data_IF_498611147724
#
_entry.id   IF_498611147724
#
_cell.length_a   1.000
_cell.length_b   1.000
_cell.length_c   1.000
_cell.angle_alpha   90.00
_cell.angle_beta   90.00
_cell.angle_gamma   90.00
#
_symmetry.space_group_name_H-M   'P 1'
#
loop_
_entity.id
_entity.type
_entity.pdbx_description
1 polymer ?
#
# COMPACT_ATOMS: atom_id res chain seq x y z
N UNK A 1 6.40 -15.73 18.92
CA UNK A 1 5.35 -14.86 19.96
C UNK A 1 5.38 -13.94 20.64
N UNK A 2 6.85 -13.33 21.53
CA UNK A 2 6.95 -12.22 21.75
C UNK A 2 6.67 -10.62 21.02
N UNK A 3 7.37 -11.09 19.69
CA UNK A 3 6.99 -9.61 18.81
C UNK A 3 5.66 -9.58 18.54
N UNK A 4 4.66 -10.80 17.98
CA UNK A 4 3.21 -10.79 18.17
C UNK A 4 2.68 -9.55 19.09
N UNK A 5 3.20 -10.15 20.31
CA UNK A 5 2.67 -9.43 21.61
C UNK A 5 2.73 -8.03 21.73
N UNK A 6 3.86 -7.54 21.61
CA UNK A 6 4.57 -6.61 21.85
C UNK A 6 4.24 -5.53 20.71
N UNK A 7 3.87 -5.68 19.45
CA UNK A 7 3.13 -5.04 17.89
C UNK A 7 1.70 -4.74 18.66
N UNK A 8 1.23 -6.31 18.75
CA UNK A 8 -0.39 -5.77 19.59
C UNK A 8 -0.52 -5.04 20.71
N UNK A 9 0.12 -4.81 21.85
CA UNK A 9 0.31 -4.68 22.98
C UNK A 9 0.41 -2.97 22.50
N UNK A 10 1.45 -2.34 21.68
CA UNK A 10 1.69 -0.91 20.88
C UNK A 10 0.58 -0.67 20.27
N UNK A 11 -0.13 -1.23 19.12
CA UNK A 11 -0.99 -1.02 18.20
C UNK A 11 -2.06 -0.52 19.34
N UNK A 12 -2.74 -1.18 20.14
CA UNK A 12 -3.95 -0.32 21.01
C UNK A 12 -3.07 0.88 22.11
N UNK A 13 -1.99 1.25 22.21
CA UNK A 13 -1.77 2.44 23.03
C UNK A 13 -2.01 3.46 22.30
N UNK A 14 -2.95 5.00 22.68
CA UNK A 14 -3.07 6.07 22.02
C UNK A 14 -2.12 6.82 20.99
N UNK A 15 -1.22 6.22 21.43
CA UNK A 15 -0.13 6.89 20.63
C UNK A 15 -0.07 6.15 19.17
N UNK A 16 -0.14 4.87 19.31
CA UNK A 16 0.07 4.44 17.80
C UNK A 16 -1.32 4.37 17.42
N UNK A 17 -2.64 4.47 18.11
CA UNK A 17 -3.70 4.55 17.09
C UNK A 17 -4.07 5.98 16.69
N UNK A 18 -3.45 6.89 17.47
CA UNK A 18 -3.40 8.34 16.67
C UNK A 18 -2.49 8.11 15.49
N UNK A 19 -1.66 7.31 15.15
CA UNK A 19 -0.82 7.44 13.86
C UNK A 19 -1.97 6.88 12.86
N UNK A 20 -2.88 5.52 13.45
CA UNK A 20 -3.56 4.55 12.69
C UNK A 20 -4.51 5.51 11.83
N UNK A 21 -5.16 6.39 13.11
CA UNK A 21 -6.18 7.11 12.69
C UNK A 21 -5.67 8.50 11.33
N UNK A 22 -4.88 9.09 11.67
CA UNK A 22 -4.56 10.26 11.12
C UNK A 22 -4.74 9.71 9.36
N UNK A 23 -4.44 9.09 8.59
CA UNK A 23 -4.30 8.98 7.07
C UNK A 23 -6.08 8.46 7.26
N UNK A 24 -6.86 7.64 7.70
CA UNK A 24 -8.00 7.29 7.71
C UNK A 24 -8.98 8.32 7.51
N UNK A 25 -8.33 9.62 8.51
CA UNK A 25 -9.16 11.01 9.00
C UNK A 25 -8.94 11.91 7.70
N UNK A 26 -7.89 11.99 7.11
CA UNK A 26 -7.50 12.94 5.84
C UNK A 26 -8.12 12.05 5.12
N UNK A 27 -8.13 10.75 4.39
CA UNK A 27 -8.71 9.93 3.29
C UNK A 27 -10.19 10.19 3.56
N UNK A 28 -10.86 10.39 4.26
CA UNK A 28 -12.56 10.53 4.64
C UNK A 28 -12.66 11.73 4.48
N UNK A 29 -11.98 12.70 5.25
CA UNK A 29 -12.14 13.75 4.79
C UNK A 29 -12.06 14.53 2.94
N UNK A 30 -11.09 13.89 2.53
CA UNK A 30 -10.58 13.62 1.24
C UNK A 30 -12.27 13.18 0.13
N UNK A 31 -12.49 12.17 0.72
CA UNK A 31 -13.44 11.41 0.22
C UNK A 31 -15.08 12.55 0.14
N UNK A 32 -15.52 12.47 1.42
CA UNK A 32 -16.19 13.26 1.29
C UNK A 32 -16.49 14.75 0.67
N UNK A 33 -15.63 15.13 0.72
CA UNK A 33 -15.16 16.47 -0.03
C UNK A 33 -15.37 16.41 -1.52
N UNK A 34 -14.60 15.46 -2.19
CA UNK A 34 -14.43 15.05 -3.61
C UNK A 34 -16.13 14.53 -3.97
N UNK A 35 -16.48 13.60 -2.81
CA UNK A 35 -17.87 13.06 -3.46
C UNK A 35 -18.79 14.20 -3.58
N UNK A 36 -19.16 15.44 -2.53
CA UNK A 36 -19.81 16.36 -2.55
C UNK A 36 -20.02 17.53 -3.54
N UNK A 37 -18.43 17.62 -3.55
CA UNK A 37 -18.05 18.99 -4.94
C UNK A 37 -17.11 18.39 -6.09
N UNK A 38 -16.98 17.28 -6.36
CA UNK A 38 -15.99 16.57 -7.25
C UNK A 38 -16.93 15.81 -8.21
N UNK A 39 -18.00 15.05 -7.36
CA UNK A 39 -18.38 13.71 -8.15
C UNK A 39 -18.98 14.01 -9.13
N UNK A 40 -20.18 15.21 -9.16
CA UNK A 40 -20.88 15.68 -10.08
C UNK A 40 -20.10 16.29 -11.71
N UNK A 41 -18.67 16.78 -11.77
CA UNK A 41 -17.69 17.19 -12.43
C UNK A 41 -17.50 15.73 -12.93
N UNK A 42 -16.76 15.16 -11.91
CA UNK A 42 -16.66 13.83 -12.55
C UNK A 42 -17.70 12.82 -13.48
N UNK A 43 -18.85 12.65 -13.06
CA UNK A 43 -19.64 12.17 -13.83
C UNK A 43 -20.09 12.40 -14.97
N UNK A 44 -19.88 14.07 -15.07
CA UNK A 44 -20.43 14.80 -16.17
C UNK A 44 -19.17 14.43 -17.24
N UNK A 45 -18.00 14.40 -17.12
CA UNK A 45 -16.83 14.06 -17.73
C UNK A 45 -16.76 12.98 -18.21
N UNK A 46 -17.21 11.44 -17.47
CA UNK A 46 -17.49 10.41 -17.82
C UNK A 46 -18.30 10.25 -19.03
N UNK A 47 -19.86 10.99 -18.87
CA UNK A 47 -20.94 10.84 -19.82
C UNK A 47 -20.34 11.66 -20.70
N UNK A 48 -19.44 12.93 -21.20
CA UNK A 48 -19.22 13.36 -22.06
C UNK A 48 -17.98 12.16 -23.04
N UNK A 49 -17.16 11.52 -22.39
CA UNK A 49 -16.48 10.67 -22.50
C UNK A 49 -16.76 9.46 -23.38
N UNK A 50 -17.58 9.16 -22.67
CA UNK A 50 -18.16 7.58 -23.57
C UNK A 50 -19.64 7.94 -24.16
N UNK A 51 -20.15 9.07 -24.17
CA UNK A 51 -21.19 9.72 -25.06
C UNK A 51 -20.38 9.93 -26.84
N UNK A 52 -20.79 9.62 -27.58
CA UNK A 52 -20.91 10.00 -28.93
C UNK A 52 -21.51 10.66 -29.73
N UNK A 53 -20.80 11.63 -30.72
CA UNK A 53 -21.11 12.76 -31.24
C UNK A 53 -22.74 11.94 -32.38
N UNK A 54 -23.53 12.69 -32.68
CA UNK A 54 -24.80 12.93 -33.17
C UNK A 54 -24.13 12.05 -34.50
N UNK A 55 -23.48 12.75 -35.60
CA UNK A 55 -22.59 12.33 -36.63
C UNK A 55 -21.63 11.17 -37.25
N UNK A 56 -21.74 10.98 -36.07
CA UNK A 56 -20.79 9.20 -35.79
C UNK A 56 -21.43 8.31 -36.50
N UNK A 57 -20.92 7.12 -36.92
CA UNK A 57 -21.62 6.25 -37.75
C UNK A 57 -22.14 5.51 -36.30
N UNK A 58 -21.75 5.41 -35.15
CA UNK A 58 -22.26 4.48 -34.03
C UNK A 58 -23.09 5.23 -33.58
N UNK A 59 -24.03 6.65 -33.87
CA UNK A 59 -25.21 7.12 -33.27
C UNK A 59 -26.07 6.38 -32.63
N UNK A 60 -26.79 5.48 -34.15
CA UNK A 60 -27.68 4.66 -33.98
C UNK A 60 -27.80 3.66 -32.60
N UNK A 61 -26.32 3.34 -32.36
CA UNK A 61 -26.16 2.43 -31.43
C UNK A 61 -26.08 3.01 -29.84
N UNK A 62 -25.57 3.74 -29.70
CA UNK A 62 -25.57 4.71 -28.36
C UNK A 62 -26.91 5.50 -28.25
N UNK A 63 -28.02 5.56 -29.11
CA UNK A 63 -29.48 6.19 -28.85
C UNK A 63 -29.81 4.80 -28.40
N UNK A 64 -29.64 3.73 -28.22
CA UNK A 64 -30.27 2.50 -28.00
C UNK A 64 -30.60 2.77 -25.91
N UNK A 65 -31.73 2.63 -25.79
CA UNK A 65 -31.88 2.96 -24.29
C UNK A 65 -30.96 1.99 -23.23
N UNK A 66 -30.39 0.78 -23.77
CA UNK A 66 -29.62 -0.23 -22.95
C UNK A 66 -28.25 -0.01 -22.68
N UNK A 67 -27.94 0.68 -23.62
CA UNK A 67 -26.65 1.45 -24.04
C UNK A 67 -26.28 2.96 -23.05
N UNK A 68 -27.70 3.62 -23.20
CA UNK A 68 -27.41 4.79 -22.66
C UNK A 68 -27.65 4.32 -21.28
N UNK A 69 -28.08 3.33 -20.81
CA UNK A 69 -28.39 2.93 -19.14
C UNK A 69 -26.52 2.65 -18.83
N UNK A 70 -26.04 1.93 -19.48
CA UNK A 70 -24.75 0.87 -19.29
C UNK A 70 -23.64 1.97 -19.10
N UNK A 71 -23.84 3.16 -20.05
CA UNK A 71 -22.65 4.63 -20.11
C UNK A 71 -23.08 5.50 -18.77
N UNK A 72 -24.36 5.26 -18.66
CA UNK A 72 -24.74 5.99 -17.30
C UNK A 72 -23.81 5.24 -15.83
N UNK A 73 -24.30 3.68 -15.91
CA UNK A 73 -23.59 2.71 -15.01
C UNK A 73 -21.83 2.86 -14.75
N UNK A 74 -21.36 2.96 -16.09
CA UNK A 74 -20.10 3.41 -16.11
C UNK A 74 -19.34 4.16 -16.02
N UNK A 75 -20.08 5.38 -16.18
CA UNK A 75 -19.54 6.58 -16.13
C UNK A 75 -19.81 6.86 -14.14
N UNK A 76 -21.05 6.38 -14.02
CA UNK A 76 -20.78 6.52 -12.36
C UNK A 76 -20.14 5.82 -11.64
N UNK A 77 -19.55 4.66 -11.89
CA UNK A 77 -18.59 3.30 -11.59
C UNK A 77 -17.22 4.39 -11.66
N UNK A 78 -16.71 4.33 -12.56
CA UNK A 78 -15.65 5.42 -13.00
C UNK A 78 -15.69 6.37 -11.81
N UNK A 79 -16.36 7.69 -11.61
CA UNK A 79 -16.20 8.65 -11.05
C UNK A 79 -16.26 8.70 -9.51
N UNK A 80 -17.13 7.13 -9.21
CA UNK A 80 -17.21 6.65 -7.80
C UNK A 80 -15.33 5.86 -7.33
N UNK A 81 -14.98 5.59 -8.50
CA UNK A 81 -13.69 5.05 -8.66
C UNK A 81 -12.89 5.97 -8.49
N UNK A 82 -12.65 7.07 -8.74
CA UNK A 82 -11.78 7.86 -8.96
C UNK A 82 -11.96 9.00 -7.35
N UNK A 83 -12.79 9.01 -6.86
CA UNK A 83 -13.17 9.47 -5.66
C UNK A 83 -12.57 8.58 -4.08
N UNK A 84 -13.09 7.22 -4.23
CA UNK A 84 -12.75 6.17 -3.52
C UNK A 84 -11.23 6.53 -3.65
N UNK A 85 -10.52 5.95 -5.04
CA UNK A 85 -9.46 5.61 -5.36
C UNK A 85 -8.37 6.64 -4.70
N UNK A 86 -8.87 8.11 -4.87
CA UNK A 86 -7.99 9.26 -4.94
C UNK A 86 -7.81 9.67 -3.36
N UNK A 87 -9.27 8.97 -2.53
CA UNK A 87 -8.95 8.85 -0.99
C UNK A 87 -8.10 8.02 -0.11
N UNK A 88 -7.82 6.95 -1.03
CA UNK A 88 -6.91 5.83 -0.58
C UNK A 88 -6.06 6.38 -0.98
N UNK A 89 -5.69 6.87 -1.61
CA UNK A 89 -4.22 7.52 -1.99
C UNK A 89 -3.50 8.07 -1.30
N UNK A 90 -4.26 9.34 -0.68
CA UNK A 90 -3.96 9.99 0.12
C UNK A 90 -3.52 9.40 1.43
N UNK A 91 -4.09 8.26 1.80
CA UNK A 91 -4.20 7.69 3.15
C UNK A 91 -2.30 6.86 3.00
N UNK A 92 -2.45 6.16 1.94
CA UNK A 92 -1.12 5.59 1.74
C UNK A 92 0.15 6.75 1.68
N UNK A 93 0.01 8.02 1.75
CA UNK A 93 0.71 8.96 1.17
C UNK A 93 1.49 9.51 2.32
N UNK A 94 0.43 9.25 3.07
CA UNK A 94 0.52 10.28 5.21
C UNK A 94 1.22 9.08 5.57
N UNK A 95 0.64 7.51 5.08
CA UNK A 95 1.33 6.63 5.61
C UNK A 95 3.28 6.43 5.84
N UNK A 96 3.00 6.85 4.78
CA UNK A 96 4.62 6.37 4.29
C UNK A 96 5.64 7.31 4.96
N UNK A 97 5.10 9.03 5.12
CA UNK A 97 5.59 9.49 6.22
C UNK A 97 5.29 9.41 7.57
N UNK A 98 4.62 8.38 7.81
CA UNK A 98 4.06 8.14 9.43
C UNK A 98 5.40 6.51 9.91
N UNK A 99 6.12 6.14 9.15
CA UNK A 99 6.99 5.26 9.19
C UNK A 99 7.84 5.78 10.41
N UNK A 100 8.78 6.87 9.83
CA UNK A 100 9.84 7.44 10.65
C UNK A 100 9.30 7.56 12.47
N UNK A 101 8.58 8.05 11.90
CA UNK A 101 7.80 8.25 14.06
C UNK A 101 7.28 7.17 14.13
N UNK A 102 7.06 6.25 14.03
CA UNK A 102 6.40 4.48 14.26
C UNK A 102 8.03 3.87 15.48
N UNK A 103 8.62 3.85 13.87
CA UNK A 103 10.03 3.44 14.41
C UNK A 103 10.55 4.18 15.28
N UNK A 104 10.84 5.39 15.52
CA UNK A 104 11.33 6.73 16.58
C UNK A 104 10.51 6.24 18.09
N UNK A 105 9.30 5.83 18.12
CA UNK A 105 8.45 5.91 19.19
C UNK A 105 9.20 4.35 19.75
N UNK A 106 9.18 3.12 18.74
CA UNK A 106 9.14 2.08 19.45
C UNK A 106 10.58 1.82 19.96
N UNK A 107 11.59 2.13 19.39
CA UNK A 107 12.76 2.66 19.23
C UNK A 107 13.34 3.17 20.93
N UNK A 108 12.27 4.60 21.04
CA UNK A 108 12.91 5.47 22.16
C UNK A 108 11.96 4.29 23.47
N UNK A 109 11.19 3.62 23.30
CA UNK A 109 10.33 2.56 24.01
C UNK A 109 11.17 1.75 24.68
N UNK A 110 11.79 0.69 23.56
CA UNK A 110 12.17 -0.67 23.89
C UNK A 110 13.99 -0.96 23.44
N UNK A 111 14.19 0.00 22.85
CA UNK A 111 15.66 -0.28 22.06
C UNK A 111 16.58 0.52 22.63
N UNK A 112 16.29 1.59 22.37
CA UNK A 112 17.74 3.00 22.44
C UNK A 112 18.48 2.56 21.65
N UNK A 113 17.97 2.13 20.51
CA UNK A 113 19.18 2.00 19.23
C UNK A 113 19.76 2.94 18.75
N UNK A 114 21.27 3.40 18.84
CA UNK A 114 21.09 5.16 18.15
C UNK A 114 22.01 4.70 16.17
N UNK A 115 21.36 5.04 15.46
CA UNK A 115 21.39 4.57 13.97
C UNK A 115 22.67 5.97 13.84
N UNK A 116 23.50 5.50 13.84
CA UNK A 116 24.66 6.75 13.41
C UNK A 116 25.15 6.42 11.44
N UNK A 117 24.84 5.97 10.72
CA UNK A 117 24.46 6.20 9.65
C UNK A 117 23.57 5.81 8.68
N UNK A 118 22.40 6.63 8.99
CA UNK A 118 21.15 6.28 7.86
C UNK A 118 21.38 6.13 6.21
N UNK A 119 20.40 5.59 5.88
CA UNK A 119 20.27 5.31 4.40
C UNK A 119 19.94 6.90 3.75
N UNK A 120 20.94 7.00 2.52
CA UNK A 120 20.51 8.17 1.57
C UNK A 120 19.45 8.54 0.96
N UNK A 121 18.21 9.36 0.85
CA UNK A 121 17.23 9.28 0.29
C UNK A 121 17.32 8.23 -1.07
N UNK A 122 18.50 9.12 -1.91
CA UNK A 122 18.49 8.81 -3.39
C UNK A 122 18.72 7.54 -3.55
N UNK A 123 19.58 6.35 -2.59
CA UNK A 123 19.49 5.17 -2.46
C UNK A 123 18.21 4.59 -2.49
N UNK A 124 17.11 5.26 -1.39
CA UNK A 124 15.55 4.42 -1.35
C UNK A 124 14.94 4.64 -2.57
N UNK A 125 15.33 6.02 -2.76
CA UNK A 125 14.82 6.16 -4.69
C UNK A 125 15.13 5.14 -5.61
N UNK A 126 16.28 4.68 -5.80
CA UNK A 126 17.05 4.19 -6.54
C UNK A 126 16.60 2.79 -6.46
N UNK A 127 16.62 2.13 -5.37
CA UNK A 127 16.19 0.59 -5.01
C UNK A 127 14.60 0.38 -5.28
N UNK A 128 13.81 1.38 -4.94
CA UNK A 128 12.47 1.56 -5.30
C UNK A 128 11.87 1.56 -6.68
N UNK A 129 12.79 2.46 -7.50
CA UNK A 129 12.95 2.41 -9.13
C UNK A 129 12.94 0.73 -9.61
N UNK A 130 14.29 0.16 -8.79
CA UNK A 130 14.43 -1.02 -9.57
C UNK A 130 13.84 -2.38 -9.23
N UNK A 131 13.15 -2.09 -8.04
CA UNK A 131 11.42 -3.00 -7.62
C UNK A 131 10.07 -3.05 -8.72
N UNK A 132 10.35 -1.56 -9.23
CA UNK A 132 9.43 -1.45 -10.04
C UNK A 132 9.42 -1.66 -11.18
N UNK A 133 10.53 -1.62 -11.83
CA UNK A 133 10.98 -2.46 -13.07
C UNK A 133 10.94 -3.90 -13.05
N UNK A 134 11.61 -4.40 -11.70
CA UNK A 134 11.24 -6.20 -12.04
C UNK A 134 9.20 -6.38 -11.64
N UNK A 135 8.78 -5.33 -11.01
CA UNK A 135 7.40 -5.31 -10.87
C UNK A 135 7.01 -5.73 -11.77
N UNK A 136 7.12 -4.57 -13.00
CA UNK A 136 7.13 -4.56 -14.49
C UNK A 136 6.89 -6.21 -15.22
N UNK A 137 8.40 -6.54 -15.23
CA UNK A 137 8.36 -7.38 -15.48
C UNK A 137 7.82 -9.21 -15.51
N UNK A 138 7.73 -8.79 -14.21
CA UNK A 138 6.90 -9.84 -13.42
C UNK A 138 5.19 -9.80 -13.59
N UNK A 139 4.81 -8.54 -14.08
CA UNK A 139 3.58 -8.50 -14.30
C UNK A 139 2.94 -8.95 -16.12
N UNK A 140 4.74 -8.23 -16.53
CA UNK A 140 4.15 -8.78 -18.24
C UNK A 140 4.11 -10.23 -18.35
N UNK A 141 5.02 -11.40 -17.48
CA UNK A 141 4.96 -12.48 -17.38
C UNK A 141 3.75 -12.75 -16.96
N UNK A 142 2.99 -12.55 -15.77
CA UNK A 142 1.94 -12.71 -15.54
C UNK A 142 0.68 -12.68 -15.66
N UNK A 143 0.79 -11.76 -17.15
CA UNK A 143 -0.28 -11.41 -17.69
C UNK A 143 0.10 -12.91 -18.96
N UNK A 144 0.72 -13.19 -19.54
CA UNK A 144 1.21 -13.94 -20.45
C UNK A 144 0.67 -15.92 -19.33
N UNK A 145 0.70 -15.79 -18.31
CA UNK A 145 0.12 -16.70 -17.72
C UNK A 145 -1.49 -16.97 -17.37
N UNK A 146 -2.08 -15.64 -17.89
CA UNK A 146 -3.41 -15.77 -17.61
C UNK A 146 -4.12 -16.53 -18.86
N UNK A 147 -3.65 -17.27 -19.52
CA UNK A 147 -3.68 -17.66 -20.96
C UNK A 147 -4.21 -19.03 -20.67
N UNK A 148 -3.13 -19.53 -19.17
CA UNK A 148 -3.39 -20.57 -18.40
C UNK A 148 -4.73 -21.23 -17.44
N UNK A 149 -5.13 -21.94 -17.73
CA UNK A 149 -6.88 -22.33 -16.87
C UNK A 149 -5.84 -22.45 -15.58
N UNK A 150 -6.99 -22.01 -14.21
CA UNK A 150 -6.94 -22.39 -13.23
C UNK A 150 -5.79 -21.11 -12.31
N UNK A 151 -4.45 -20.96 -13.23
CA UNK A 151 -3.55 -19.87 -12.49
C UNK A 151 -4.17 -18.57 -12.67
N UNK A 152 -4.90 -18.46 -13.52
CA UNK A 152 -5.42 -16.97 -13.70
C UNK A 152 -5.86 -16.14 -13.10
N UNK A 153 -6.28 -16.63 -11.86
CA UNK A 153 -7.03 -16.28 -10.90
C UNK A 153 -5.69 -16.01 -9.55
N UNK A 154 -4.95 -16.50 -9.53
CA UNK A 154 -3.67 -16.31 -8.76
C UNK A 154 -2.56 -15.28 -9.12
N UNK A 155 -2.46 -15.63 -10.39
CA UNK A 155 -1.32 -14.72 -11.14
C UNK A 155 -1.39 -13.58 -10.52
N UNK A 156 -1.83 -12.58 -10.88
CA UNK A 156 -1.65 -11.34 -10.35
C UNK A 156 -1.66 -11.02 -9.27
N UNK A 157 -2.25 -12.05 -7.77
CA UNK A 157 -2.13 -11.62 -6.57
C UNK A 157 -0.46 -11.72 -6.15
N UNK A 158 -0.08 -12.98 -6.79
CA UNK A 158 1.54 -13.10 -6.56
C UNK A 158 2.13 -11.81 -7.05
N UNK A 159 2.53 -11.06 -8.15
CA UNK A 159 2.93 -10.20 -8.74
C UNK A 159 2.83 -9.30 -7.67
N UNK A 160 1.25 -8.62 -7.23
CA UNK A 160 1.06 -7.56 -6.14
C UNK A 160 2.11 -7.76 -5.06
N UNK A 161 1.64 -9.32 -4.35
CA UNK A 161 2.18 -9.52 -3.19
C UNK A 161 3.79 -9.38 -3.17
N UNK A 162 4.79 -9.53 -4.16
CA UNK A 162 5.66 -9.57 -4.59
C UNK A 162 5.96 -7.45 -4.26
N UNK A 163 5.17 -6.77 -4.98
CA UNK A 163 5.30 -5.61 -5.07
C UNK A 163 5.40 -4.62 -3.68
N UNK A 164 4.12 -5.24 -2.62
CA UNK A 164 4.16 -5.06 -1.75
C UNK A 164 4.98 -5.26 -0.53
N UNK A 165 5.47 -7.27 0.00
CA UNK A 165 6.28 -7.25 0.57
C UNK A 165 7.70 -6.15 0.10
N UNK A 166 8.12 -5.55 -0.89
CA UNK A 166 9.23 -5.50 -1.26
C UNK A 166 9.33 -4.31 -0.80
N UNK A 167 8.33 -3.35 -0.98
CA UNK A 167 7.94 -1.93 -0.77
C UNK A 167 7.84 -1.44 1.08
N UNK A 168 6.97 -2.44 1.41
CA UNK A 168 6.89 -2.34 2.77
C UNK A 168 8.24 -2.71 3.75
N UNK A 169 8.88 -3.53 3.10
CA UNK A 169 10.47 -4.19 3.56
C UNK A 169 10.67 -2.74 3.37
N UNK A 170 11.27 -1.93 2.29
CA UNK A 170 12.28 -1.01 2.13
C UNK A 170 11.92 0.32 3.11
N UNK A 171 10.80 0.48 3.22
CA UNK A 171 10.11 1.60 4.11
C UNK A 171 10.18 1.14 5.53
N UNK A 172 10.61 0.37 5.75
CA UNK A 172 10.97 0.35 7.60
C UNK A 172 12.29 -0.17 7.23
N UNK A 173 12.99 -1.14 6.69
CA UNK A 173 14.48 -1.55 7.08
C UNK A 173 15.31 -0.41 6.64
N UNK A 174 14.98 0.45 5.75
CA UNK A 174 15.33 2.10 5.38
C UNK A 174 15.41 2.88 6.58
N UNK A 175 14.70 2.78 7.43
CA UNK A 175 14.18 4.03 8.60
C UNK A 175 14.71 2.85 9.91
N UNK A 176 14.76 2.31 9.93
CA UNK A 176 15.50 1.49 11.15
C UNK A 176 17.07 0.93 11.07
N UNK A 177 17.45 0.83 10.20
CA UNK A 177 18.80 0.21 9.52
C UNK A 177 20.23 1.11 9.26
N UNK A 178 21.02 0.98 9.74
CA UNK A 178 22.03 1.91 9.43
C UNK A 178 22.34 1.39 8.05
N UNK A 179 23.41 2.13 7.26
CA UNK A 179 23.83 2.04 6.01
C UNK A 179 24.18 0.19 5.41
N UNK A 180 25.01 0.02 6.43
CA UNK A 180 25.67 -1.14 6.20
C UNK A 180 24.71 -2.76 6.39
N UNK A 181 23.77 -2.36 7.70
CA UNK A 181 23.35 -3.32 7.61
C UNK A 181 21.69 -3.68 6.85
N UNK A 182 21.39 -2.40 6.58
CA UNK A 182 20.71 -2.43 5.37
C UNK A 182 21.16 -2.92 4.10
N UNK A 183 22.29 -2.85 3.45
CA UNK A 183 22.92 -3.20 1.92
C UNK A 183 22.92 -4.84 2.14
N UNK A 184 24.02 -4.86 3.48
CA UNK A 184 23.53 -6.81 3.59
C UNK A 184 22.13 -7.86 4.03
N UNK A 185 21.16 -6.88 4.24
CA UNK A 185 19.94 -7.71 4.63
C UNK A 185 19.32 -7.30 3.47
N UNK A 186 19.74 -6.47 2.14
CA UNK A 186 18.76 -6.34 0.71
C UNK A 186 20.03 -7.64 -0.06
N UNK A 187 21.14 -7.71 0.22
CA UNK A 187 22.20 -8.47 -0.50
C UNK A 187 21.51 -9.92 0.05
N UNK A 188 21.75 -10.37 1.29
CA UNK A 188 21.42 -11.85 1.70
C UNK A 188 19.80 -12.02 1.28
N UNK A 189 19.58 -13.20 1.04
CA UNK A 189 17.79 -13.08 1.03
C UNK A 189 17.16 -13.58 2.24
N UNK A 190 15.86 -12.15 1.86
CA UNK A 190 15.65 -11.91 3.60
C UNK A 190 14.85 -13.04 4.04
N UNK A 191 15.30 -13.47 5.42
CA UNK A 191 14.64 -14.47 6.30
C UNK A 191 13.38 -14.54 5.81
N UNK A 192 12.83 -15.90 5.76
CA UNK A 192 11.29 -16.58 5.91
C UNK A 192 10.45 -16.21 6.88
N UNK A 193 11.03 -15.59 8.11
CA UNK A 193 9.78 -14.94 9.17
C UNK A 193 9.73 -13.22 8.50
N UNK A 194 10.22 -12.52 7.58
CA UNK A 194 10.16 -11.66 6.88
C UNK A 194 8.84 -11.69 6.09
N UNK A 195 9.06 -13.05 4.88
CA UNK A 195 8.29 -13.02 3.98
C UNK A 195 6.50 -13.54 4.85
N UNK A 196 7.04 -14.45 5.90
CA UNK A 196 5.60 -15.28 5.78
C UNK A 196 4.68 -14.24 6.81
N UNK A 197 5.70 -13.30 7.76
CA UNK A 197 5.12 -11.91 8.05
C UNK A 197 3.68 -11.28 7.17
N UNK A 198 4.73 -10.85 6.28
CA UNK A 198 4.02 -10.09 4.95
C UNK A 198 3.16 -10.59 3.90
N UNK A 199 3.52 -11.91 3.97
CA UNK A 199 2.37 -12.56 3.17
C UNK A 199 0.78 -12.47 4.42
N UNK A 200 1.29 -12.53 5.44
CA UNK A 200 0.04 -13.06 6.45
C UNK A 200 -0.65 -10.92 6.52
N UNK A 201 0.53 -10.03 5.91
CA UNK A 201 -0.16 -8.78 6.19
C UNK A 201 -1.04 -8.68 4.75
N UNK A 202 -0.42 -8.81 3.80
CA UNK A 202 -1.30 -8.95 2.10
C UNK A 202 -2.49 -9.14 2.30
N UNK A 203 -2.68 -10.81 3.05
CA UNK A 203 -3.80 -11.66 2.52
C UNK A 203 -4.59 -10.94 4.10
N UNK A 204 -4.62 -9.64 4.93
CA UNK A 204 -5.06 -9.35 5.97
C UNK A 204 -5.85 -7.68 4.99
N UNK A 205 -4.22 -7.38 4.46
CA UNK A 205 -4.72 -6.02 3.61
C UNK A 205 -5.33 -6.54 2.37
N UNK A 206 -5.82 -7.76 2.23
CA UNK A 206 -7.00 -7.90 1.24
C UNK A 206 -8.07 -7.75 1.52
N UNK A 207 -8.70 -8.15 2.55
CA UNK A 207 -9.84 -6.89 3.47
C UNK A 207 -10.21 -5.43 3.17
N UNK A 208 -11.21 -5.35 2.40
CA UNK A 208 -11.35 -3.68 2.22
C UNK A 208 -11.24 -2.83 4.50
N UNK A 209 -11.03 -2.04 3.92
CA UNK A 209 -10.63 -1.05 4.96
C UNK A 209 -9.43 -1.51 6.22
N UNK A 210 -9.62 -2.85 6.35
CA UNK A 210 -8.63 -3.36 6.94
C UNK A 210 -7.16 -3.14 7.16
N UNK A 211 -6.71 -3.14 5.23
CA UNK A 211 -5.36 -3.10 5.15
C UNK A 211 -5.00 -1.39 5.25
N UNK A 212 -5.70 -0.30 5.75
CA UNK A 212 -5.85 1.26 5.78
C UNK A 212 -5.84 1.27 7.16
N UNK A 213 -6.20 0.94 7.67
CA UNK A 213 -6.44 0.89 9.20
C UNK A 213 -4.82 0.01 9.60
N UNK A 214 -4.90 -1.15 9.75
CA UNK A 214 -4.15 -2.05 9.82
C UNK A 214 -2.23 -1.70 9.33
N UNK A 215 -1.92 -0.99 8.38
CA UNK A 215 -0.74 -0.48 7.88
C UNK A 215 0.37 -0.21 9.09
N UNK A 216 -0.22 1.17 10.03
CA UNK A 216 0.29 0.70 11.23
C UNK A 216 0.99 0.07 11.81
N UNK A 217 0.04 -1.08 11.84
CA UNK A 217 0.47 -2.47 13.24
C UNK A 217 1.74 -3.37 12.11
N UNK A 218 1.50 -3.41 10.59
CA UNK A 218 2.35 -4.34 10.25
C UNK A 218 3.90 -3.23 10.08
N UNK A 219 4.18 -1.91 10.33
CA UNK A 219 4.67 -1.07 10.60
C UNK A 219 5.79 -1.35 11.84
N UNK A 220 4.52 -1.38 12.75
CA UNK A 220 5.06 -1.32 14.45
C UNK A 220 6.05 -2.96 14.23
N UNK A 221 5.04 -4.00 14.26
CA UNK A 221 5.72 -5.70 13.90
C UNK A 221 6.81 -5.42 12.83
N UNK A 222 7.32 -4.90 12.18
CA UNK A 222 8.13 -5.27 11.03
C UNK A 222 9.10 -4.35 11.80
N UNK A 223 9.25 -3.09 12.66
CA UNK A 223 10.03 -2.49 13.50
C UNK A 223 10.54 -3.48 14.37
N UNK A 224 9.48 -4.03 14.95
CA UNK A 224 10.44 -4.82 16.27
C UNK A 224 10.79 -6.48 15.79
N UNK A 225 10.46 -6.43 14.65
CA UNK A 225 11.19 -7.89 14.21
C UNK A 225 12.50 -7.59 13.70
N UNK A 226 12.62 -5.99 12.85
CA UNK A 226 13.90 -5.83 11.89
C UNK A 226 14.91 -5.55 13.53
N UNK A 227 14.41 -5.20 14.57
CA UNK A 227 15.22 -4.59 15.95
C UNK A 227 15.79 -6.10 15.99
N UNK A 228 14.88 -7.21 16.45
CA UNK A 228 15.26 -8.65 17.02
C UNK A 228 15.83 -9.37 16.37
N UNK A 229 15.69 -9.31 15.18
CA UNK A 229 16.12 -10.51 14.07
C UNK A 229 17.52 -9.84 13.28
N UNK A 230 17.56 -8.56 12.84
CA UNK A 230 18.52 -8.05 12.01
C UNK A 230 19.40 -7.80 13.35
N UNK A 231 19.11 -6.54 13.77
CA UNK A 231 20.09 -5.93 14.84
C UNK A 231 20.26 -6.69 16.51
N UNK A 232 19.44 -7.71 16.25
CA UNK A 232 20.36 -9.06 17.51
C UNK A 232 19.27 -8.32 18.51
N UNK A 233 18.88 -7.44 18.80
CA UNK A 233 18.69 -6.62 20.07
C UNK A 233 17.66 -7.07 21.15
N UNK A 234 17.60 -7.13 22.08
CA UNK A 234 16.26 -7.44 23.30
C UNK A 234 15.44 -6.04 23.89
N UNK A 235 14.52 -6.49 23.78
CA UNK A 235 13.18 -5.52 23.58
C UNK A 235 13.42 -5.37 25.44
N UNK A 236 13.62 -3.70 26.07
CA UNK A 236 13.82 -3.54 27.27
C UNK A 236 12.23 -3.08 27.82
N UNK A 237 11.92 -3.74 28.94
CA UNK A 237 10.57 -3.94 28.84
C UNK A 237 10.92 -2.19 30.32
#
# INVERSE_FOLDING_TARGET
MRILRLAIKDFFTLQFLKFALIPLVFSFILMVFLAVFGFSALLNYFNSLFSVGEDSFWAWFYTLHFVQILITIISFLFSGFIVVFASVFLALFITSFLTPFIAKEINQKYYHYNNTNEVSTLKIIFEIFKIFIKFIGILLLCTLALFLPFINIFVYYLAFYYLFHKLLMIDVTSTILDKESFKNFYSDFSPLEFKFSTLCFYLLSSVPFLGLFLQVFFMIFLTHLGYQRILKLKAKA
#
